data_IF_049179641246
#
_entry.id   IF_049179641246
#
_cell.length_a   1.000
_cell.length_b   1.000
_cell.length_c   1.000
_cell.angle_alpha   90.00
_cell.angle_beta   90.00
_cell.angle_gamma   90.00
#
_symmetry.space_group_name_H-M   'P 1'
#
loop_
_entity.id
_entity.type
_entity.pdbx_description
1 polymer ?
#
# COMPACT_ATOMS: atom_id res chain seq x y z
N UNK A 1 -9.38 54.30 -14.80
CA UNK A 1 -9.56 52.62 -15.37
C UNK A 1 -9.11 52.20 -14.20
N UNK A 2 -9.44 51.90 -12.87
CA UNK A 2 -8.93 50.77 -11.69
C UNK A 2 -7.88 49.49 -11.71
N UNK A 3 -6.82 49.72 -11.52
CA UNK A 3 -5.90 48.61 -11.42
C UNK A 3 -6.09 47.77 -9.70
N UNK A 4 -6.45 46.93 -10.68
CA UNK A 4 -6.56 46.03 -9.33
C UNK A 4 -5.12 44.38 -9.56
N UNK A 5 -4.37 45.01 -8.59
CA UNK A 5 -3.44 44.44 -8.72
C UNK A 5 -3.94 43.25 -7.68
N UNK A 6 -4.39 41.87 -8.17
CA UNK A 6 -4.66 40.85 -7.73
C UNK A 6 -3.72 40.12 -7.09
N UNK A 7 -2.77 40.05 -6.17
CA UNK A 7 -1.53 39.54 -5.18
C UNK A 7 -2.48 37.70 -4.53
N UNK A 8 -2.17 37.19 -5.91
CA UNK A 8 -2.69 35.52 -5.13
C UNK A 8 -1.45 35.44 -4.54
N UNK A 9 -1.28 35.43 -3.47
CA UNK A 9 -0.55 34.66 -2.65
C UNK A 9 -1.01 33.26 -2.21
N UNK A 10 -1.24 32.06 -2.80
CA UNK A 10 -1.63 31.04 -2.09
C UNK A 10 -0.31 30.43 -1.24
N UNK A 11 -0.87 30.31 -0.19
CA UNK A 11 0.19 29.66 1.51
C UNK A 11 -0.01 28.41 0.53
N UNK A 12 1.36 27.95 0.85
CA UNK A 12 2.03 26.33 0.26
C UNK A 12 1.75 26.11 2.01
N UNK A 13 0.58 25.34 1.80
CA UNK A 13 0.33 24.31 3.30
C UNK A 13 1.18 23.33 3.19
N UNK A 14 2.37 23.07 4.20
CA UNK A 14 3.68 22.18 4.34
C UNK A 14 2.18 20.94 4.92
N UNK A 15 1.91 20.09 4.61
CA UNK A 15 1.40 19.03 4.88
C UNK A 15 2.66 18.32 5.43
N UNK A 16 3.02 18.39 6.36
CA UNK A 16 3.69 18.23 7.78
C UNK A 16 2.83 16.39 7.65
N UNK A 17 3.82 15.68 6.97
CA UNK A 17 3.33 14.25 7.34
C UNK A 17 4.21 14.01 8.80
N UNK A 18 3.30 13.61 10.04
CA UNK A 18 3.22 13.55 11.29
C UNK A 18 4.22 11.80 10.92
N UNK A 19 5.16 11.44 10.99
CA UNK A 19 5.44 10.27 10.92
C UNK A 19 5.42 10.01 12.78
N UNK A 20 4.85 9.34 12.77
CA UNK A 20 4.43 8.40 14.08
C UNK A 20 5.13 7.92 14.29
N UNK A 21 5.37 7.80 15.30
CA UNK A 21 6.27 6.93 16.37
C UNK A 21 7.25 5.86 15.57
N UNK A 22 8.35 5.62 14.97
CA UNK A 22 8.79 4.86 14.71
C UNK A 22 8.87 3.62 15.71
N UNK A 23 7.99 2.54 15.55
CA UNK A 23 7.66 1.55 16.04
C UNK A 23 9.37 0.76 15.21
N UNK A 24 10.39 0.03 15.77
CA UNK A 24 10.99 -0.24 15.38
C UNK A 24 11.00 -1.48 14.62
N UNK A 25 10.99 -1.83 13.42
CA UNK A 25 11.07 -2.20 12.34
C UNK A 25 10.10 -2.87 11.88
N UNK A 26 8.85 -3.55 12.04
CA UNK A 26 7.87 -4.35 11.31
C UNK A 26 5.99 -4.09 11.49
N UNK A 27 5.55 -3.98 10.75
CA UNK A 27 4.28 -3.65 9.98
C UNK A 27 3.79 -4.76 9.53
N UNK A 28 2.94 -5.52 10.32
CA UNK A 28 1.95 -6.29 9.79
C UNK A 28 0.36 -5.69 9.26
N UNK A 29 0.40 -6.06 7.53
CA UNK A 29 -0.88 -6.04 7.22
C UNK A 29 -1.59 -6.59 6.64
N UNK A 30 -2.80 -6.70 6.82
CA UNK A 30 -4.02 -7.54 5.73
C UNK A 30 -5.02 -7.24 4.82
N UNK A 31 -5.31 -7.67 3.87
CA UNK A 31 -5.98 -7.05 2.34
C UNK A 31 -6.57 -8.45 2.43
N UNK A 32 -8.00 -8.20 1.66
CA UNK A 32 -8.70 -9.01 1.20
C UNK A 32 -8.70 -8.77 -0.27
N UNK A 33 -8.83 -9.62 -1.23
CA UNK A 33 -8.61 -9.53 -2.57
C UNK A 33 -9.65 -10.25 -3.49
N UNK A 34 -10.32 -10.42 -4.55
CA UNK A 34 -11.29 -11.44 -4.95
C UNK A 34 -10.52 -11.39 -6.63
N UNK A 35 -10.27 -12.27 -7.64
CA UNK A 35 -10.01 -12.44 -8.81
C UNK A 35 -10.70 -13.83 -9.29
N UNK A 36 -10.59 -14.02 -10.36
CA UNK A 36 -10.69 -15.33 -11.57
C UNK A 36 -9.68 -16.77 -11.10
N UNK A 37 -8.83 -16.24 -10.43
CA UNK A 37 -7.34 -17.59 -10.01
C UNK A 37 -7.09 -16.99 -8.29
N UNK A 38 -6.89 -18.08 -8.17
CA UNK A 38 -6.10 -17.87 -6.53
C UNK A 38 -4.43 -17.29 -6.54
N UNK A 39 -3.92 -17.02 -7.79
CA UNK A 39 -2.83 -16.56 -7.61
C UNK A 39 -3.01 -15.03 -7.83
N UNK A 40 -3.78 -14.71 -8.85
CA UNK A 40 -4.18 -13.09 -9.11
C UNK A 40 -4.59 -12.71 -7.83
N UNK A 41 -5.54 -13.12 -7.16
CA UNK A 41 -6.59 -12.83 -5.50
C UNK A 41 -5.11 -13.10 -4.96
N UNK A 42 -4.34 -13.53 -4.46
CA UNK A 42 -3.00 -13.59 -3.39
C UNK A 42 -2.26 -12.22 -4.02
N UNK A 43 -2.07 -12.18 -5.39
CA UNK A 43 -1.30 -11.21 -5.96
C UNK A 43 -1.99 -9.76 -5.41
N UNK A 44 -2.96 -9.78 -5.97
CA UNK A 44 -4.04 -8.42 -5.60
C UNK A 44 -3.91 -7.57 -4.12
N UNK A 45 -4.04 -8.62 -3.30
CA UNK A 45 -4.28 -9.13 -1.97
C UNK A 45 -2.80 -8.56 -1.27
N UNK A 46 -1.29 -8.67 -1.86
CA UNK A 46 -0.31 -8.46 -1.45
C UNK A 46 -0.07 -6.98 -1.81
N UNK A 47 0.15 -6.61 -3.25
CA UNK A 47 -0.44 -5.28 -3.46
C UNK A 47 -1.32 -4.41 -3.01
N UNK A 48 -2.20 -4.57 -2.25
CA UNK A 48 -3.20 -3.91 -0.93
C UNK A 48 -2.25 -3.89 -0.13
N UNK A 49 -1.72 -4.78 0.18
CA UNK A 49 -0.85 -4.83 1.56
C UNK A 49 0.15 -3.73 1.34
N UNK A 50 0.93 -3.77 0.41
CA UNK A 50 2.08 -3.07 0.11
C UNK A 50 1.42 -1.29 -0.47
N UNK A 51 -0.08 -1.23 -0.47
CA UNK A 51 0.10 0.28 -0.77
C UNK A 51 -0.39 0.73 0.42
N UNK A 52 -0.95 0.10 1.31
CA UNK A 52 -1.16 -0.24 3.21
C UNK A 52 0.20 0.43 3.56
N UNK A 53 1.00 -0.42 3.68
CA UNK A 53 2.59 0.46 3.89
C UNK A 53 3.42 1.45 3.54
N UNK A 54 2.74 1.93 2.33
CA UNK A 54 3.29 2.85 1.65
C UNK A 54 3.03 3.17 -0.20
N UNK A 55 2.64 4.24 -0.40
CA UNK A 55 2.31 4.38 -1.60
C UNK A 55 3.80 4.54 -2.60
N UNK A 56 4.88 5.15 -1.96
CA UNK A 56 5.92 4.79 -2.60
C UNK A 56 7.08 3.74 -2.56
N UNK A 57 6.46 2.80 -2.28
CA UNK A 57 6.78 1.21 -2.74
C UNK A 57 6.16 0.62 -3.63
N UNK A 58 4.79 0.86 -4.09
CA UNK A 58 4.40 0.34 -4.94
C UNK A 58 4.53 0.58 -6.24
N UNK A 59 5.33 1.29 -7.14
CA UNK A 59 5.75 1.23 -8.03
C UNK A 59 6.72 0.46 -8.45
N UNK A 60 7.63 -0.27 -7.79
CA UNK A 60 8.88 -1.02 -7.07
C UNK A 60 8.24 -2.45 -6.96
N UNK A 61 7.17 -2.43 -6.53
CA UNK A 61 6.17 -3.72 -6.51
C UNK A 61 5.71 -4.28 -7.65
N UNK A 62 5.42 -3.24 -8.34
CA UNK A 62 4.47 -3.78 -10.25
C UNK A 62 5.92 -4.01 -10.32
N UNK A 63 6.63 -3.54 -10.90
CA UNK A 63 7.96 -3.68 -11.79
C UNK A 63 8.60 -4.56 -11.15
N UNK A 64 8.85 -5.03 -10.02
CA UNK A 64 10.15 -6.10 -9.64
C UNK A 64 9.11 -7.27 -8.31
N UNK A 65 7.98 -7.49 -8.50
CA UNK A 65 7.05 -8.32 -7.07
C UNK A 65 8.27 -8.11 -5.67
N UNK A 66 8.74 -7.31 -5.60
CA UNK A 66 9.57 -6.41 -4.54
C UNK A 66 9.34 -5.40 -3.93
N UNK A 67 9.73 -5.42 -2.75
CA UNK A 67 9.57 -4.27 -1.78
C UNK A 67 10.61 -3.84 -0.93
N UNK A 68 10.90 -2.51 -1.65
CA UNK A 68 12.70 -2.34 -1.95
C UNK A 68 12.34 -1.26 -0.09
N UNK A 69 13.36 -2.17 0.70
CA UNK A 69 13.73 -1.49 2.01
C UNK A 69 12.91 -2.14 3.07
N UNK A 70 11.93 -2.93 2.85
CA UNK A 70 11.39 -4.01 3.65
C UNK A 70 11.63 -5.63 3.41
N UNK A 71 12.07 -6.26 4.42
CA UNK A 71 11.83 -7.90 4.41
C UNK A 71 10.11 -8.39 4.64
N UNK A 72 9.38 -8.54 3.53
CA UNK A 72 8.31 -9.14 4.14
C UNK A 72 8.51 -10.80 4.63
N UNK A 73 7.81 -11.01 5.90
CA UNK A 73 7.79 -11.87 6.60
C UNK A 73 6.24 -12.64 6.41
N UNK A 74 6.31 -14.00 7.33
CA UNK A 74 4.83 -14.22 8.02
C UNK A 74 3.67 -14.15 6.49
N UNK A 75 3.83 -14.13 5.15
CA UNK A 75 3.23 -14.38 3.97
C UNK A 75 2.04 -15.68 4.40
N UNK A 76 0.63 -15.29 4.86
CA UNK A 76 -0.13 -15.79 5.13
C UNK A 76 -1.74 -16.00 3.82
N UNK A 77 -1.73 -17.27 3.18
CA UNK A 77 -3.22 -16.75 2.65
C UNK A 77 -4.11 -17.96 2.53
N UNK A 78 -5.50 -17.14 2.56
CA UNK A 78 -6.48 -18.00 2.92
C UNK A 78 -7.06 -17.73 1.95
N UNK A 79 -7.64 -18.65 0.82
CA UNK A 79 -8.36 -18.64 -0.40
C UNK A 79 -9.14 -19.35 -0.47
N UNK A 80 -10.52 -18.85 -0.89
CA UNK A 80 -11.91 -19.51 -0.96
C UNK A 80 -12.28 -19.20 -2.19
N UNK A 81 -13.48 -20.44 -2.69
CA UNK A 81 -14.52 -20.03 -3.72
C UNK A 81 -14.90 -18.70 -3.39
N UNK A 82 -15.92 -17.88 -4.27
CA UNK A 82 -16.62 -17.08 -4.03
C UNK A 82 -17.22 -16.54 -5.44
N UNK A 83 -18.64 -17.28 -5.30
CA UNK A 83 -19.39 -17.96 -6.18
C UNK A 83 -18.73 -18.00 -7.77
N UNK A 84 -17.74 -17.49 -8.98
CA UNK A 84 -18.13 -18.13 -9.77
C UNK A 84 -16.25 -17.09 -9.64
N UNK A 85 -15.73 -16.65 -8.80
CA UNK A 85 -14.51 -16.15 -8.41
C UNK A 85 -13.74 -16.58 -7.35
N UNK A 86 -12.76 -16.42 -6.93
CA UNK A 86 -11.72 -16.64 -6.04
C UNK A 86 -11.08 -15.59 -5.12
N UNK A 87 -12.22 -15.78 -3.40
CA UNK A 87 -11.42 -14.53 -2.65
C UNK A 87 -10.27 -14.49 -1.53
N UNK A 88 -9.49 -14.58 -1.40
CA UNK A 88 -8.17 -14.84 -0.99
C UNK A 88 -8.38 -13.42 0.66
N UNK A 89 -7.96 -14.22 1.76
CA UNK A 89 -7.67 -13.30 2.56
C UNK A 89 -6.03 -13.11 2.98
N UNK A 90 -5.27 -12.24 2.38
CA UNK A 90 -3.80 -12.43 2.73
C UNK A 90 -3.60 -11.48 4.12
N UNK A 91 -2.47 -11.37 4.57
CA UNK A 91 -1.32 -11.19 5.88
C UNK A 91 -0.05 -11.13 5.35
N UNK A 92 0.47 -10.29 5.67
CA UNK A 92 2.02 -10.13 5.83
C UNK A 92 2.61 -9.20 6.36
N UNK A 93 3.73 -9.51 6.98
CA UNK A 93 4.75 -8.82 8.60
C UNK A 93 5.74 -8.25 7.62
N UNK A 94 5.59 -6.53 7.03
CA UNK A 94 6.51 -5.68 6.54
C UNK A 94 7.53 -5.41 7.61
N UNK A 95 8.92 -5.99 7.75
CA UNK A 95 9.80 -5.20 8.33
C UNK A 95 10.68 -4.83 7.70
N UNK A 96 11.32 -3.06 7.55
CA UNK A 96 12.39 -2.61 7.53
C UNK A 96 13.37 -2.92 8.06
N UNK A 97 14.52 -3.05 6.58
CA UNK A 97 15.75 -3.13 6.55
C UNK A 97 16.66 -2.90 7.06
#
# INVERSE_FOLDING_TARGET
MKTIALACTLAAAAISFGAGAANAGCMTKAAVATSTSADSAKWFAMETMVQNVSWGLWPGFLANGDVAGYKVTNKQYRCSPDGGMVTCHGRATFCAK
#
